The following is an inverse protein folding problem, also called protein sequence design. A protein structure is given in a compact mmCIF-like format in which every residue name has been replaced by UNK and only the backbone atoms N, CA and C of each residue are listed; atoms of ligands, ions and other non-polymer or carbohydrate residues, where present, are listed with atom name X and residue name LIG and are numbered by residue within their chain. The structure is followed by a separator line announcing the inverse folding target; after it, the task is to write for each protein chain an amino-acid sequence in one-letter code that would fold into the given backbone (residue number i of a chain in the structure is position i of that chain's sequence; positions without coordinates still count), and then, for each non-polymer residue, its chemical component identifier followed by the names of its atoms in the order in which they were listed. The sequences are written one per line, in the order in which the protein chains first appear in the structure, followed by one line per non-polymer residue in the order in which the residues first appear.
data_IF_051641708613
#
_entry.id   IF_051641708613
#
_cell.length_a   1.000
_cell.length_b   1.000
_cell.length_c   1.000
_cell.angle_alpha   90.00
_cell.angle_beta   90.00
_cell.angle_gamma   90.00
#
_symmetry.space_group_name_H-M   'P 1'
#
loop_
_entity.id
_entity.type
_entity.pdbx_description
1 polymer ?
#
# COMPACT_ATOMS: atom_id res chain seq x y z
N UNK A 1 70.87 21.34 2.97
CA UNK A 1 69.53 20.82 3.62
C UNK A 1 68.01 21.70 3.06
N UNK A 2 67.43 20.92 2.66
CA UNK A 2 66.16 21.51 2.00
C UNK A 2 65.35 21.71 3.06
N UNK A 3 64.76 23.22 3.08
CA UNK A 3 63.77 23.63 4.19
C UNK A 3 62.20 23.36 3.77
N UNK A 4 62.04 22.12 4.10
CA UNK A 4 60.24 21.52 3.34
C UNK A 4 59.84 22.43 4.45
N UNK A 5 59.67 23.52 4.51
CA UNK A 5 57.68 24.57 5.06
C UNK A 5 56.57 23.77 4.28
N UNK A 6 56.00 22.87 5.10
CA UNK A 6 54.57 22.43 4.81
C UNK A 6 53.53 23.25 5.22
N UNK A 7 52.95 23.45 3.98
CA UNK A 7 52.00 24.24 4.46
C UNK A 7 50.37 23.80 4.17
N UNK A 8 50.19 23.18 5.49
CA UNK A 8 48.91 22.66 5.46
C UNK A 8 47.50 23.48 5.24
N UNK A 9 47.23 23.32 3.78
CA UNK A 9 45.78 23.83 3.59
C UNK A 9 44.67 23.18 4.10
N UNK A 10 44.44 23.42 5.04
CA UNK A 10 42.86 23.06 5.94
C UNK A 10 41.88 23.56 4.60
N UNK A 11 40.65 22.78 4.36
CA UNK A 11 39.43 23.06 3.93
C UNK A 11 38.94 23.92 4.24
N UNK A 12 38.18 24.47 3.09
CA UNK A 12 37.70 26.00 2.95
C UNK A 12 37.15 26.22 3.91
N UNK A 13 37.76 27.55 4.75
CA UNK A 13 37.08 28.64 5.67
C UNK A 13 37.73 29.09 6.82
N UNK A 14 39.00 28.79 7.18
CA UNK A 14 39.24 29.26 8.54
C UNK A 14 40.14 30.76 8.19
N UNK A 15 39.96 31.50 9.07
CA UNK A 15 40.34 32.87 9.12
C UNK A 15 41.66 32.52 9.77
N UNK A 16 42.42 33.34 10.00
CA UNK A 16 43.32 33.27 11.30
C UNK A 16 43.39 34.05 12.57
N UNK A 17 43.48 33.66 13.36
CA UNK A 17 43.22 34.59 14.68
C UNK A 17 43.45 36.19 14.33
N UNK A 18 44.36 36.44 13.39
CA UNK A 18 44.59 37.87 13.17
C UNK A 18 43.54 38.40 12.14
N UNK A 19 42.99 37.60 11.46
CA UNK A 19 41.62 38.12 10.43
C UNK A 19 40.45 38.68 11.69
N UNK A 20 40.17 37.66 12.65
CA UNK A 20 39.43 37.63 13.20
C UNK A 20 39.47 38.77 14.16
N UNK A 21 40.69 38.95 14.77
CA UNK A 21 40.63 40.08 15.34
C UNK A 21 40.54 41.54 14.44
N UNK A 22 41.17 41.45 13.24
CA UNK A 22 40.65 42.77 12.01
C UNK A 22 39.16 42.56 11.86
N UNK A 23 38.42 41.59 11.74
CA UNK A 23 37.64 41.55 11.57
C UNK A 23 36.54 42.37 12.97
N UNK A 24 36.96 41.90 13.57
CA UNK A 24 36.04 42.53 15.24
C UNK A 24 36.14 43.80 15.48
N UNK A 25 37.84 44.33 14.81
CA UNK A 25 37.99 45.90 15.17
C UNK A 25 37.47 46.68 13.62
N UNK A 26 36.61 45.93 12.84
CA UNK A 26 36.03 46.69 11.66
C UNK A 26 37.04 46.98 10.80
N UNK A 27 38.02 46.40 10.27
CA UNK A 27 38.96 46.95 8.93
C UNK A 27 38.87 46.46 7.74
N UNK A 28 38.05 44.59 8.45
CA UNK A 28 37.51 44.04 7.26
C UNK A 28 36.17 43.42 7.53
N UNK A 29 35.45 43.37 6.25
CA UNK A 29 34.35 43.11 5.72
C UNK A 29 34.00 41.76 6.74
N UNK A 30 32.64 41.44 6.95
CA UNK A 30 31.84 40.59 7.99
C UNK A 30 32.13 39.06 7.05
N UNK A 31 32.60 37.94 8.25
CA UNK A 31 32.31 36.75 7.17
C UNK A 31 31.41 36.37 6.57
N UNK A 32 31.04 35.25 5.61
CA UNK A 32 29.70 34.82 5.30
C UNK A 32 29.51 34.12 5.94
N UNK A 33 28.09 33.63 6.18
CA UNK A 33 27.32 33.20 7.72
C UNK A 33 28.12 31.61 7.13
N UNK A 34 28.56 30.33 8.23
CA UNK A 34 28.36 29.34 8.30
C UNK A 34 27.54 28.56 6.71
N UNK A 35 28.00 27.75 6.05
CA UNK A 35 26.62 26.95 5.51
C UNK A 35 26.36 25.94 6.23
N UNK A 36 24.98 25.77 6.63
CA UNK A 36 24.57 25.19 7.50
C UNK A 36 23.61 23.73 5.96
N UNK A 37 24.18 22.99 6.04
CA UNK A 37 23.29 21.87 5.36
C UNK A 37 21.94 21.66 6.11
N UNK A 38 21.00 21.47 5.18
CA UNK A 38 19.30 21.35 5.66
C UNK A 38 19.63 19.90 6.40
N UNK A 39 18.80 19.42 7.85
CA UNK A 39 18.56 18.63 8.55
C UNK A 39 18.62 17.38 7.62
N UNK A 40 19.24 16.53 7.79
CA UNK A 40 18.52 15.27 7.07
C UNK A 40 17.10 14.77 7.33
N UNK A 41 16.71 14.82 6.47
CA UNK A 41 15.11 14.31 6.02
C UNK A 41 15.42 13.30 5.37
N UNK A 42 15.03 11.54 6.12
CA UNK A 42 14.56 10.77 5.26
C UNK A 42 13.85 10.08 4.27
N UNK A 43 14.88 9.84 2.86
CA UNK A 43 13.82 10.10 1.83
C UNK A 43 12.19 9.11 2.76
N UNK A 44 11.09 9.83 2.03
CA UNK A 44 9.97 9.13 2.05
C UNK A 44 10.48 7.64 1.23
N UNK A 45 10.51 6.53 1.65
CA UNK A 45 10.20 5.09 1.27
C UNK A 45 9.30 4.69 0.95
N UNK A 46 9.10 4.10 -0.29
CA UNK A 46 7.58 3.68 -0.31
C UNK A 46 6.84 2.62 0.47
N UNK A 47 7.91 2.08 0.93
CA UNK A 47 7.59 1.36 2.78
C UNK A 47 7.08 1.78 3.81
N UNK A 48 7.07 3.01 3.90
CA UNK A 48 6.97 3.88 4.54
C UNK A 48 6.10 4.68 5.20
N UNK A 49 5.00 4.56 4.12
CA UNK A 49 3.59 4.96 3.61
C UNK A 49 2.35 4.00 4.53
N UNK A 50 1.69 3.82 5.03
CA UNK A 50 0.55 3.33 5.39
C UNK A 50 0.01 2.22 4.16
N UNK A 51 -0.21 0.97 4.26
CA UNK A 51 -0.77 0.78 3.25
C UNK A 51 -2.56 0.29 3.50
N UNK A 52 -2.79 1.83 2.88
CA UNK A 52 -4.78 1.80 2.98
C UNK A 52 -5.24 1.08 1.71
N UNK A 53 -6.60 1.00 2.21
CA UNK A 53 -6.87 0.54 1.55
C UNK A 53 -6.98 0.33 -0.24
N UNK A 54 -6.69 1.37 -0.93
CA UNK A 54 -6.18 1.49 -2.28
C UNK A 54 -4.75 0.67 -2.55
N UNK A 55 -3.91 0.58 -2.02
CA UNK A 55 -2.74 -0.24 -2.18
C UNK A 55 -3.00 -1.72 -2.17
N UNK A 56 -4.30 -2.20 -1.34
CA UNK A 56 -4.42 -3.47 -1.70
C UNK A 56 -5.33 -3.75 -2.92
N UNK A 57 -6.55 -2.79 -3.07
CA UNK A 57 -7.13 -2.80 -4.55
C UNK A 57 -6.61 -2.81 -5.37
N UNK A 58 -5.07 -2.29 -5.87
CA UNK A 58 -4.11 -2.49 -6.41
C UNK A 58 -3.44 -4.09 -6.79
N UNK A 59 -3.90 -5.15 -6.04
CA UNK A 59 -2.68 -5.92 -5.98
C UNK A 59 -3.95 -7.04 -6.59
N UNK A 60 -3.05 -8.12 -7.14
CA UNK A 60 -3.36 -9.15 -8.18
C UNK A 60 -3.79 -10.09 -7.37
N UNK A 61 -4.81 -10.87 -7.24
CA UNK A 61 -4.77 -12.31 -6.22
C UNK A 61 -3.81 -13.03 -5.92
N UNK A 62 -2.90 -13.01 -6.68
CA UNK A 62 -1.45 -13.84 -6.50
C UNK A 62 -0.61 -13.40 -5.92
N UNK A 63 -0.67 -11.74 -5.51
CA UNK A 63 0.10 -10.70 -4.75
C UNK A 63 -0.54 -10.77 -3.41
N UNK A 64 -1.98 -11.11 -3.31
CA UNK A 64 -2.76 -10.98 -1.47
C UNK A 64 -2.21 -12.14 -1.04
N UNK A 65 -2.26 -13.49 -2.03
CA UNK A 65 -1.97 -15.05 -1.21
C UNK A 65 -0.33 -14.59 -0.88
N UNK A 66 0.35 -14.17 -1.38
CA UNK A 66 1.97 -13.95 -1.05
C UNK A 66 1.81 -12.66 0.15
N UNK A 67 1.17 -12.48 0.07
CA UNK A 67 1.23 -11.03 1.42
C UNK A 67 0.42 -11.58 2.41
N UNK A 68 -0.56 -12.99 2.74
CA UNK A 68 -0.97 -13.31 3.60
C UNK A 68 -0.17 -14.37 4.30
N UNK A 69 1.25 -14.67 3.82
CA UNK A 69 2.08 -15.39 5.00
C UNK A 69 2.74 -13.95 5.22
N UNK A 70 3.04 -12.69 5.10
CA UNK A 70 3.54 -11.71 5.78
C UNK A 70 3.33 -11.46 7.16
N UNK A 71 4.15 -11.96 8.25
CA UNK A 71 3.31 -11.93 9.83
C UNK A 71 3.47 -10.71 9.92
N UNK A 72 4.28 -9.58 8.94
CA UNK A 72 4.64 -7.84 9.57
C UNK A 72 2.92 -7.16 9.20
N UNK A 73 2.09 -7.79 8.07
CA UNK A 73 1.19 -7.49 7.74
C UNK A 73 -0.29 -7.91 8.43
N UNK A 74 0.18 -9.11 9.14
CA UNK A 74 -1.39 -9.88 9.39
C UNK A 74 -1.50 -9.06 10.89
N UNK A 75 -0.54 -7.84 11.53
CA UNK A 75 -1.04 -7.66 12.95
C UNK A 75 -1.93 -5.93 12.53
N UNK A 76 -2.11 -5.87 11.51
CA UNK A 76 -2.70 -4.91 11.05
C UNK A 76 -4.15 -4.85 11.37
N UNK A 77 -4.90 -4.50 12.15
CA UNK A 77 -6.17 -4.64 12.46
C UNK A 77 -7.26 -4.33 11.15
N UNK A 78 -6.65 -3.68 10.71
CA UNK A 78 -7.29 -3.05 9.50
C UNK A 78 -7.01 -4.41 8.27
N UNK A 79 -6.67 -5.01 8.00
CA UNK A 79 -6.37 -6.47 7.39
C UNK A 79 -7.44 -7.30 7.81
N UNK A 80 -7.88 -7.60 8.71
CA UNK A 80 -8.81 -8.38 9.72
C UNK A 80 -10.36 -7.81 9.28
N UNK A 81 -10.79 -6.88 9.22
CA UNK A 81 -11.56 -6.10 9.15
C UNK A 81 -11.90 -5.49 7.67
N UNK A 82 -11.11 -6.07 7.23
CA UNK A 82 -11.60 -5.82 5.74
C UNK A 82 -11.63 -7.38 5.24
N UNK A 83 -11.23 -8.25 5.57
CA UNK A 83 -11.47 -9.88 4.85
C UNK A 83 -12.85 -9.76 5.43
N UNK A 84 -13.00 -9.69 6.96
CA UNK A 84 -14.65 -9.60 7.79
C UNK A 84 -15.50 -9.01 6.31
N UNK A 85 -15.40 -7.48 6.05
CA UNK A 85 -16.36 -6.73 5.28
C UNK A 85 -16.62 -7.47 4.00
N UNK A 86 -15.55 -8.05 3.64
CA UNK A 86 -15.42 -8.73 1.98
C UNK A 86 -16.43 -9.96 2.19
N UNK A 87 -15.96 -10.66 3.21
CA UNK A 87 -16.91 -11.81 3.15
C UNK A 87 -18.13 -11.77 3.97
N UNK A 88 -18.18 -10.54 4.50
CA UNK A 88 -20.00 -10.42 4.72
C UNK A 88 -20.65 -9.97 3.53
N UNK A 89 -19.74 -8.91 2.79
CA UNK A 89 -20.46 -8.49 1.72
C UNK A 89 -20.88 -9.94 0.72
N UNK A 90 -19.91 -10.71 0.15
CA UNK A 90 -20.26 -12.11 -0.62
C UNK A 90 -21.12 -13.02 0.37
N UNK A 91 -21.05 -12.73 2.01
CA UNK A 91 -22.14 -13.63 2.48
C UNK A 91 -24.04 -13.25 2.01
N UNK A 92 -23.95 -11.57 2.19
CA UNK A 92 -25.45 -11.24 1.95
C UNK A 92 -25.52 -11.05 0.32
N UNK A 93 -24.79 -10.94 -0.72
CA UNK A 93 -25.00 -11.55 -1.80
C UNK A 93 -25.43 -13.14 -1.91
N UNK A 94 -24.99 -14.03 -0.79
CA UNK A 94 -25.65 -14.85 -0.70
C UNK A 94 -26.70 -15.83 -0.27
N UNK A 95 -26.74 -14.49 0.41
CA UNK A 95 -27.53 -15.18 1.48
C UNK A 95 -29.38 -14.49 1.14
N UNK A 96 -29.25 -13.81 -0.32
CA UNK A 96 -30.36 -13.54 -0.99
C UNK A 96 -30.77 -14.86 -1.60
N UNK A 97 -31.64 -15.98 -0.88
CA UNK A 97 -32.20 -17.20 -1.54
C UNK A 97 -33.13 -16.87 -2.17
N UNK A 98 -32.74 -16.86 -3.44
CA UNK A 98 -33.56 -16.57 -4.88
C UNK A 98 -34.42 -17.88 -4.67
N UNK A 99 -33.81 -18.74 -4.10
CA UNK A 99 -34.60 -20.18 -4.59
C UNK A 99 -34.72 -20.79 -3.42
N UNK A 100 -35.42 -21.48 -2.83
CA UNK A 100 -35.64 -22.54 -1.26
C UNK A 100 -36.63 -23.63 -1.55
N UNK A 101 -37.45 -23.77 -2.20
CA UNK A 101 -38.29 -25.19 -2.43
C UNK A 101 -38.28 -25.87 -3.54
N UNK A 102 -38.49 -27.49 -3.93
CA UNK A 102 -38.50 -27.92 -5.49
C UNK A 102 -39.82 -27.61 -5.76
N UNK A 103 -40.05 -27.02 -7.01
CA UNK A 103 -41.38 -26.93 -7.78
C UNK A 103 -41.60 -28.07 -8.61
N UNK A 104 -42.60 -29.13 -8.75
CA UNK A 104 -43.00 -29.67 -9.92
C UNK A 104 -43.46 -29.06 -10.91
N UNK A 105 -42.45 -29.23 -11.90
CA UNK A 105 -43.25 -28.49 -13.63
C UNK A 105 -43.80 -29.32 -14.51
N UNK A 106 -44.87 -28.73 -15.61
CA UNK A 106 -45.09 -29.41 -16.19
C UNK A 106 -44.13 -29.69 -17.15
N UNK A 107 -44.24 -30.58 -18.34
CA UNK A 107 -43.30 -30.52 -19.43
C UNK A 107 -43.56 -29.41 -20.39
N UNK A 108 -44.62 -28.69 -20.66
CA UNK A 108 -45.06 -27.40 -20.88
C UNK A 108 -44.29 -26.46 -20.79
N UNK A 109 -44.03 -26.34 -19.64
CA UNK A 109 -42.84 -24.88 -18.82
C UNK A 109 -41.55 -25.27 -18.71
N UNK A 110 -41.39 -26.40 -19.10
CA UNK A 110 -39.70 -27.17 -19.29
C UNK A 110 -38.95 -26.11 -19.76
N UNK A 111 -39.18 -25.41 -21.06
CA UNK A 111 -38.54 -24.89 -22.06
C UNK A 111 -38.93 -23.07 -21.20
N UNK A 112 -39.75 -22.61 -20.67
CA UNK A 112 -39.83 -21.09 -20.36
C UNK A 112 -38.97 -21.47 -18.86
N UNK A 113 -38.72 -22.19 -17.66
CA UNK A 113 -38.41 -22.39 -16.50
C UNK A 113 -36.81 -23.23 -16.79
N UNK A 114 -36.28 -24.08 -17.85
CA UNK A 114 -35.11 -24.77 -17.87
C UNK A 114 -34.42 -23.94 -19.04
N UNK A 115 -35.02 -24.08 -20.31
CA UNK A 115 -34.36 -23.51 -21.10
C UNK A 115 -34.21 -22.52 -21.70
N UNK A 116 -34.94 -21.28 -21.05
CA UNK A 116 -34.61 -19.50 -20.77
C UNK A 116 -34.55 -18.71 -19.40
N UNK A 117 -33.87 -20.00 -18.36
CA UNK A 117 -33.11 -19.49 -17.45
C UNK A 117 -32.34 -18.33 -17.61
N UNK A 118 -32.33 -17.66 -16.94
CA UNK A 118 -31.00 -16.44 -16.99
C UNK A 118 -29.54 -16.98 -17.03
N UNK A 119 -28.48 -16.53 -17.69
CA UNK A 119 -26.94 -17.02 -17.28
C UNK A 119 -26.44 -17.09 -15.69
N UNK A 120 -26.99 -16.39 -14.99
CA UNK A 120 -26.58 -16.00 -13.57
C UNK A 120 -27.32 -17.16 -12.42
N UNK A 121 -28.94 -17.62 -13.50
CA UNK A 121 -29.42 -18.96 -11.80
C UNK A 121 -28.46 -20.50 -12.89
N UNK A 122 -28.70 -21.42 -11.98
CA UNK A 122 -28.44 -22.94 -12.04
C UNK A 122 -29.44 -23.32 -12.07
N UNK A 123 -30.12 -24.17 -13.15
CA UNK A 123 -31.35 -24.77 -12.75
C UNK A 123 -30.76 -26.63 -12.82
N UNK A 124 -31.23 -27.37 -11.82
CA UNK A 124 -31.41 -28.62 -11.45
C UNK A 124 -33.04 -29.11 -11.85
N UNK A 125 -32.77 -30.01 -12.80
CA UNK A 125 -34.31 -30.62 -13.13
C UNK A 125 -34.14 -32.42 -12.79
N UNK A 126 -35.25 -32.68 -11.99
CA UNK A 126 -35.25 -33.81 -11.52
C UNK A 126 -36.31 -34.63 -12.44
N UNK A 127 -36.44 -35.59 -13.37
CA UNK A 127 -37.25 -36.44 -14.04
C UNK A 127 -37.48 -37.44 -13.18
N UNK A 128 -39.40 -37.60 -13.09
CA UNK A 128 -39.21 -38.68 -11.95
C UNK A 128 -40.70 -39.37 -12.76
N UNK A 129 -40.83 -40.40 -12.34
CA UNK A 129 -42.37 -41.21 -12.85
C UNK A 129 -43.03 -41.58 -11.55
N UNK A 130 -44.76 -41.08 -11.39
CA UNK A 130 -45.23 -42.11 -10.22
C UNK A 130 -45.20 -43.37 -10.13
N UNK A 131 -45.17 -44.33 -10.05
CA UNK A 131 -45.20 -45.41 -9.68
C UNK A 131 -46.25 -46.00 -9.52
#
# INVERSE_FOLDING_TARGET
MADYHFIYKDVEGRTTQWDDIQTKLGNLPPKPAPFKPPSFTPSEDSDSKPKDQSWIDDKTEEELEDLEDDTNLDDDRFLEEYRKKRLAEMREVAKVARFGSVIPISGADFVREVSQAPPDVWVVVFLFKEG
#
